data_IF_386425832895
#
_entry.id   IF_386425832895
#
_cell.length_a   1.000
_cell.length_b   1.000
_cell.length_c   1.000
_cell.angle_alpha   90.00
_cell.angle_beta   90.00
_cell.angle_gamma   90.00
#
_symmetry.space_group_name_H-M   'P 1'
#
loop_
_entity.id
_entity.type
_entity.pdbx_description
1 polymer ?
#
# COMPACT_ATOMS: atom_id res chain seq x y z
N UNK A 1 -18.32 -6.95 3.44
CA UNK A 1 -17.23 -7.40 4.27
C UNK A 1 -17.46 -6.56 5.46
N UNK A 2 -16.47 -7.89 5.84
CA UNK A 2 -16.73 -7.73 7.76
C UNK A 2 -15.37 -6.65 8.11
N UNK A 3 -15.44 -6.33 9.28
CA UNK A 3 -14.13 -5.26 10.17
C UNK A 3 -12.64 -6.37 9.60
N UNK A 4 -13.01 -7.67 10.58
CA UNK A 4 -12.30 -8.11 10.34
C UNK A 4 -11.25 -8.57 8.75
N UNK A 5 -12.25 -8.92 8.07
CA UNK A 5 -11.95 -9.06 6.36
C UNK A 5 -11.33 -7.65 5.87
N UNK A 6 -11.95 -6.53 6.26
CA UNK A 6 -11.26 -5.07 6.06
C UNK A 6 -9.72 -4.67 7.49
N UNK A 7 -9.55 -5.47 8.27
CA UNK A 7 -8.33 -4.84 8.87
C UNK A 7 -7.43 -5.78 8.55
N UNK A 8 -7.47 -7.09 7.58
CA UNK A 8 -6.68 -8.42 7.37
C UNK A 8 -6.45 -7.85 6.18
N UNK A 9 -7.18 -7.28 5.19
CA UNK A 9 -6.51 -6.28 3.83
C UNK A 9 -5.57 -5.40 4.27
N UNK A 10 -5.59 -4.49 5.44
CA UNK A 10 -5.57 -3.15 5.28
C UNK A 10 -4.06 -3.52 6.05
N UNK A 11 -3.64 -4.63 6.68
CA UNK A 11 -2.26 -5.71 7.21
C UNK A 11 -2.06 -6.11 5.22
N UNK A 12 -2.09 -6.58 4.98
CA UNK A 12 -1.82 -7.12 3.73
C UNK A 12 -1.21 -6.17 2.97
N UNK A 13 -1.95 -4.91 2.70
CA UNK A 13 -1.52 -3.67 2.16
C UNK A 13 -0.22 -3.39 2.98
N UNK A 14 -0.76 -3.31 3.98
CA UNK A 14 0.80 -2.56 4.15
C UNK A 14 1.90 -3.83 4.28
N UNK A 15 1.80 -4.76 4.60
CA UNK A 15 3.01 -5.84 3.98
C UNK A 15 3.46 -5.62 2.62
N UNK A 16 2.72 -5.58 1.99
CA UNK A 16 2.95 -5.05 0.08
C UNK A 16 3.82 -3.88 0.18
N UNK A 17 3.30 -2.76 0.92
CA UNK A 17 3.77 -1.36 0.80
C UNK A 17 5.07 -0.97 0.86
N UNK A 18 5.54 -2.05 2.12
CA UNK A 18 7.13 -1.91 2.54
C UNK A 18 8.17 -2.33 2.14
N UNK A 19 8.04 -3.47 1.37
CA UNK A 19 9.14 -4.19 0.44
C UNK A 19 9.04 -3.50 -0.56
N UNK A 20 7.98 -2.62 -1.62
CA UNK A 20 7.70 -1.54 -2.56
C UNK A 20 8.87 -0.24 -2.06
N UNK A 21 8.79 0.26 -1.27
CA UNK A 21 9.35 1.25 -0.42
C UNK A 21 11.04 1.17 -0.47
N UNK A 22 10.83 -0.16 -0.30
CA UNK A 22 12.19 -0.71 0.10
C UNK A 22 13.22 -0.95 -0.95
N UNK A 23 12.52 -1.26 -2.15
CA UNK A 23 13.12 -1.70 -3.22
C UNK A 23 13.51 -0.41 -4.20
N UNK A 24 12.14 0.50 -4.27
CA UNK A 24 12.42 1.86 -4.79
C UNK A 24 13.81 2.48 -4.11
N UNK A 25 13.76 2.68 -3.01
CA UNK A 25 14.76 3.43 -2.39
C UNK A 25 16.27 3.05 -2.40
N UNK A 26 16.10 1.51 -2.70
CA UNK A 26 17.39 0.73 -3.02
C UNK A 26 18.02 0.92 -4.37
N UNK A 27 17.03 1.18 -5.09
CA UNK A 27 17.22 1.41 -6.92
C UNK A 27 17.33 2.66 -7.06
N UNK A 28 17.29 3.86 -6.39
CA UNK A 28 17.73 5.16 -6.10
C UNK A 28 18.45 4.89 -5.85
N UNK A 29 19.40 4.56 -4.85
CA UNK A 29 21.00 4.85 -3.97
C UNK A 29 21.73 3.96 -5.02
N UNK A 30 21.61 3.35 -5.67
CA UNK A 30 22.02 2.14 -6.63
C UNK A 30 22.50 3.34 -8.06
N UNK A 31 21.81 4.47 -8.09
CA UNK A 31 21.95 5.18 -9.30
C UNK A 31 21.08 4.87 -10.22
N UNK A 32 19.79 3.99 -10.16
CA UNK A 32 18.89 3.48 -11.14
C UNK A 32 17.65 4.03 -10.83
N UNK A 33 17.68 5.35 -10.81
CA UNK A 33 16.48 6.57 -11.06
C UNK A 33 15.54 6.09 -12.26
N UNK A 34 16.05 5.85 -13.74
CA UNK A 34 15.99 5.54 -14.77
C UNK A 34 15.37 4.04 -15.30
N UNK A 35 15.12 3.01 -14.42
CA UNK A 35 15.49 1.85 -14.43
C UNK A 35 13.51 1.50 -14.03
N UNK A 36 12.79 0.82 -14.73
CA UNK A 36 11.27 0.43 -14.70
C UNK A 36 11.22 -0.34 -13.57
N UNK A 37 12.34 -1.01 -12.46
CA UNK A 37 11.79 -1.51 -11.30
C UNK A 37 11.26 -0.32 -10.64
N UNK A 38 12.31 0.80 -10.08
CA UNK A 38 11.61 2.20 -9.56
C UNK A 38 10.20 2.73 -9.91
N UNK A 39 9.92 2.93 -11.42
CA UNK A 39 8.77 3.38 -11.74
C UNK A 39 7.17 1.83 -10.98
N UNK A 40 8.09 0.84 -11.38
CA UNK A 40 6.62 0.01 -10.67
C UNK A 40 6.81 -0.26 -9.38
N UNK A 41 8.17 -0.19 -8.67
CA UNK A 41 7.50 -0.07 -7.28
C UNK A 41 7.01 1.25 -6.62
N UNK A 42 7.07 2.26 -7.16
CA UNK A 42 6.74 3.43 -6.92
C UNK A 42 5.36 3.14 -7.27
N UNK A 43 4.61 2.91 -8.02
CA UNK A 43 3.47 2.58 -8.85
C UNK A 43 3.09 1.43 -7.31
N UNK A 44 3.12 0.41 -7.21
CA UNK A 44 2.58 -0.32 -6.45
C UNK A 44 2.65 0.56 -5.02
N UNK A 45 3.56 1.02 -4.72
CA UNK A 45 3.51 1.54 -2.92
C UNK A 45 2.84 2.51 -3.30
N UNK A 46 2.38 3.58 -4.00
CA UNK A 46 1.07 4.35 -4.16
C UNK A 46 -0.36 3.80 -4.66
N UNK A 47 -0.45 2.62 -5.19
CA UNK A 47 -1.84 1.85 -5.02
C UNK A 47 -2.12 1.83 -3.85
N UNK A 48 -1.01 0.89 -3.53
CA UNK A 48 -1.45 0.15 -1.67
C UNK A 48 -2.15 1.56 -1.12
N UNK A 49 -1.00 2.60 -1.28
CA UNK A 49 -1.49 3.77 0.21
C UNK A 49 -2.98 4.39 -0.45
N UNK A 50 -3.58 4.30 -1.72
CA UNK A 50 -4.54 4.57 -1.75
C UNK A 50 -5.77 3.52 -1.72
N UNK A 51 -5.58 2.22 -1.57
CA UNK A 51 -6.38 1.16 -0.90
C UNK A 51 -6.59 1.68 0.11
N UNK A 52 -5.33 1.29 0.86
CA UNK A 52 -5.79 1.36 2.43
C UNK A 52 -6.64 2.89 2.94
N UNK A 53 -6.54 3.98 2.04
CA UNK A 53 -7.08 5.11 2.40
C UNK A 53 -9.16 4.58 2.27
N UNK A 54 -8.86 3.79 0.92
CA UNK A 54 -10.35 3.23 0.89
C UNK A 54 -10.85 2.51 2.16
N UNK A 55 -10.00 1.50 2.49
CA UNK A 55 -10.06 0.51 3.44
C UNK A 55 -10.38 1.46 4.85
N UNK A 56 -9.49 2.54 5.36
CA UNK A 56 -9.88 3.24 6.49
C UNK A 56 -11.32 3.55 6.39
N UNK A 57 -11.32 4.14 5.26
CA UNK A 57 -13.01 5.17 4.77
C UNK A 57 -13.88 4.07 5.15
N UNK A 58 -14.09 2.78 4.32
CA UNK A 58 -14.97 1.44 5.10
C UNK A 58 -14.98 1.47 5.99
N UNK A 59 -13.93 1.07 7.06
CA UNK A 59 -13.98 0.58 8.20
C UNK A 59 -14.66 1.63 9.40
N UNK A 60 -14.59 2.71 8.65
CA UNK A 60 -15.12 4.39 9.88
C UNK A 60 -16.54 3.91 9.37
N UNK A 61 -16.78 3.51 8.28
CA UNK A 61 -18.35 3.58 7.84
C UNK A 61 -19.43 2.31 8.56
N UNK A 62 -18.21 1.30 9.01
CA UNK A 62 -19.23 0.30 9.60
C UNK A 62 -19.20 0.50 10.85
N UNK A 63 -18.47 0.81 11.32
CA UNK A 63 -18.18 1.58 12.91
C UNK A 63 -19.63 2.35 12.40
N UNK A 64 -19.78 2.80 12.18
CA UNK A 64 -20.98 3.88 12.20
C UNK A 64 -22.58 3.41 11.89
N UNK A 65 -22.36 2.42 10.90
CA UNK A 65 -23.67 1.07 10.93
C UNK A 65 -23.87 0.81 11.88
N UNK A 66 -22.96 0.08 12.77
CA UNK A 66 -22.88 -0.69 13.78
C UNK A 66 -23.19 0.01 15.18
#
# INVERSE_FOLDING_TARGET
MTREQLDKLAQLLTATAQPASTIELRALAGGRADDGIVAMAAGLRANCTSCLVLVDGLMQEGVRCE
#
